data_IF_112043352710
#
_entry.id   IF_112043352710
#
_cell.length_a   1.000
_cell.length_b   1.000
_cell.length_c   1.000
_cell.angle_alpha   90.00
_cell.angle_beta   90.00
_cell.angle_gamma   90.00
#
_symmetry.space_group_name_H-M   'P 1'
#
loop_
_entity.id
_entity.type
_entity.pdbx_description
1 polymer ?
#
# COMPACT_ATOMS: atom_id res chain seq x y z
N UNK A 1 1.17 -29.11 -17.66
CA UNK A 1 1.12 -27.95 -16.91
C UNK A 1 2.02 -27.06 -17.45
N UNK A 2 1.85 -25.77 -17.79
CA UNK A 2 2.22 -24.26 -18.50
C UNK A 2 3.30 -23.97 -17.16
N UNK A 3 4.52 -24.27 -18.44
CA UNK A 3 5.68 -23.20 -17.65
C UNK A 3 5.15 -21.95 -17.25
N UNK A 4 5.18 -21.16 -16.04
CA UNK A 4 5.10 -20.31 -15.55
C UNK A 4 6.02 -19.91 -16.40
N UNK A 5 5.62 -18.79 -17.03
CA UNK A 5 7.16 -17.56 -17.25
C UNK A 5 7.45 -16.94 -16.49
N UNK A 6 8.86 -17.02 -16.32
CA UNK A 6 9.76 -16.37 -15.28
C UNK A 6 9.67 -14.70 -15.45
N UNK A 7 9.71 -13.90 -14.10
CA UNK A 7 9.80 -13.18 -13.75
C UNK A 7 11.04 -12.45 -14.29
N UNK A 8 11.53 -11.18 -14.86
CA UNK A 8 12.60 -10.68 -15.12
C UNK A 8 13.63 -11.57 -15.49
N UNK A 9 13.33 -12.07 -16.73
CA UNK A 9 14.17 -13.00 -17.58
C UNK A 9 15.29 -12.29 -18.44
N UNK A 10 16.12 -12.78 -19.17
CA UNK A 10 17.01 -12.11 -19.65
C UNK A 10 16.41 -11.14 -20.77
N UNK A 11 15.78 -11.18 -20.84
CA UNK A 11 15.23 -10.50 -22.00
C UNK A 11 15.06 -8.81 -21.63
N UNK A 12 14.36 -8.83 -20.42
CA UNK A 12 13.76 -8.31 -19.21
C UNK A 12 15.34 -7.38 -19.26
N UNK A 13 16.35 -8.36 -18.68
CA UNK A 13 17.52 -7.39 -18.32
C UNK A 13 17.87 -6.41 -19.62
N UNK A 14 18.18 -7.34 -20.35
CA UNK A 14 18.85 -6.92 -21.60
C UNK A 14 18.09 -5.34 -22.09
N UNK A 15 16.46 -5.46 -21.80
CA UNK A 15 15.96 -4.16 -22.11
C UNK A 15 16.28 -2.96 -21.07
N UNK A 16 15.94 -3.21 -19.65
CA UNK A 16 16.00 -2.24 -18.61
C UNK A 16 17.86 -1.89 -18.65
N UNK A 17 18.50 -2.67 -19.28
CA UNK A 17 20.34 -1.90 -19.26
C UNK A 17 20.05 -0.74 -20.29
N UNK A 18 19.03 -0.53 -21.42
CA UNK A 18 18.63 0.25 -22.43
C UNK A 18 17.36 1.45 -21.79
N UNK A 19 17.13 0.93 -20.58
CA UNK A 19 15.60 1.97 -20.41
C UNK A 19 16.23 3.29 -19.79
N UNK A 20 15.62 4.35 -19.75
CA UNK A 20 15.97 5.60 -19.16
C UNK A 20 16.13 5.53 -17.78
N UNK A 21 17.19 6.30 -17.41
CA UNK A 21 18.07 6.58 -16.39
C UNK A 21 16.69 6.85 -15.05
N UNK A 22 15.68 7.88 -15.11
CA UNK A 22 14.65 7.73 -14.66
C UNK A 22 13.49 6.48 -13.83
N UNK A 23 14.05 5.08 -14.24
CA UNK A 23 13.42 4.28 -14.63
C UNK A 23 14.35 3.52 -12.98
N UNK A 24 13.13 2.69 -11.84
CA UNK A 24 13.21 1.85 -11.18
C UNK A 24 14.30 1.08 -11.21
N UNK A 25 14.12 0.58 -12.26
CA UNK A 25 15.27 -0.82 -13.10
C UNK A 25 16.75 0.01 -12.95
N UNK A 26 16.61 0.77 -13.23
CA UNK A 26 18.27 1.87 -13.17
C UNK A 26 19.11 1.21 -11.82
N UNK A 27 18.41 1.51 -10.66
CA UNK A 27 19.15 1.65 -9.51
C UNK A 27 19.34 -0.01 -9.01
N UNK A 28 17.93 -1.04 -9.47
CA UNK A 28 17.96 -2.37 -9.19
C UNK A 28 19.20 -2.80 -10.45
N UNK A 29 19.88 -2.44 -11.18
CA UNK A 29 20.88 -2.74 -12.50
C UNK A 29 22.02 -2.41 -11.82
N UNK A 30 21.74 -0.89 -11.28
CA UNK A 30 23.63 -0.58 -10.54
C UNK A 30 24.05 -1.68 -9.34
N UNK A 31 23.24 -2.12 -8.85
CA UNK A 31 23.12 -2.98 -7.67
C UNK A 31 22.74 -4.45 -7.56
N UNK A 32 23.04 -4.90 -8.78
CA UNK A 32 22.03 -6.22 -9.49
C UNK A 32 22.90 -7.35 -8.44
N UNK A 33 24.24 -7.33 -8.40
CA UNK A 33 24.90 -8.03 -7.15
C UNK A 33 24.82 -8.65 -5.86
N UNK A 34 24.14 -7.06 -5.25
CA UNK A 34 23.82 -7.23 -3.90
C UNK A 34 22.00 -6.89 -3.74
N UNK A 35 21.97 -5.83 -3.52
CA UNK A 35 20.46 -5.74 -2.93
C UNK A 35 19.32 -5.40 -3.85
N UNK A 36 19.98 -5.01 -5.09
CA UNK A 36 19.26 -4.65 -6.19
C UNK A 36 18.65 -5.98 -6.84
N UNK A 37 19.80 -7.61 -6.67
CA UNK A 37 19.54 -8.65 -7.01
C UNK A 37 18.27 -9.33 -5.62
N UNK A 38 18.51 -8.75 -4.61
CA UNK A 38 18.06 -9.43 -3.60
C UNK A 38 16.58 -9.04 -4.06
N UNK A 39 16.26 -7.62 -4.26
CA UNK A 39 14.85 -6.96 -4.35
C UNK A 39 13.92 -7.89 -5.48
N UNK A 40 14.69 -8.21 -6.70
CA UNK A 40 14.24 -8.84 -7.87
C UNK A 40 13.75 -10.50 -7.02
N UNK A 41 14.49 -11.24 -6.20
CA UNK A 41 14.69 -12.00 -5.77
C UNK A 41 13.21 -12.21 -4.76
N UNK A 42 12.69 -11.38 -4.61
CA UNK A 42 11.93 -11.39 -3.21
C UNK A 42 10.88 -11.45 -3.79
N UNK A 43 10.84 -10.25 -5.02
CA UNK A 43 9.58 -9.97 -5.87
C UNK A 43 9.28 -11.21 -7.17
N UNK A 44 10.52 -12.05 -6.92
CA UNK A 44 10.53 -13.66 -7.85
C UNK A 44 9.10 -14.19 -7.07
N UNK A 45 9.68 -14.59 -5.75
CA UNK A 45 9.52 -15.26 -4.60
C UNK A 45 7.77 -15.22 -4.44
N UNK A 46 7.17 -13.64 -4.28
CA UNK A 46 6.22 -13.45 -4.11
C UNK A 46 4.67 -13.84 -5.28
N UNK A 47 5.59 -13.58 -6.35
CA UNK A 47 4.98 -13.45 -7.68
C UNK A 47 4.55 -15.39 -8.13
N UNK A 48 5.46 -16.14 -7.75
CA UNK A 48 4.95 -17.47 -7.59
C UNK A 48 4.25 -17.75 -6.56
N UNK A 49 4.24 -17.55 -5.62
CA UNK A 49 3.30 -17.53 -4.72
C UNK A 49 1.77 -17.10 -4.88
N UNK A 50 1.94 -15.94 -5.70
CA UNK A 50 0.72 -15.35 -5.74
C UNK A 50 -0.69 -15.66 -6.80
N UNK A 51 -1.96 -15.91 -5.54
CA UNK A 51 -2.44 -16.99 -6.16
C UNK A 51 -3.61 -16.83 -7.16
N UNK A 52 -3.27 -16.50 -8.54
CA UNK A 52 -3.95 -15.57 -9.71
C UNK A 52 -3.77 -17.13 -10.67
N UNK A 53 -4.79 -16.82 -11.22
CA UNK A 53 -4.83 -17.93 -12.85
C UNK A 53 -4.10 -17.45 -13.88
N UNK A 54 -3.78 -17.90 -14.68
CA UNK A 54 -2.66 -17.66 -15.61
C UNK A 54 -2.86 -16.68 -16.62
N UNK A 55 -4.27 -15.76 -16.76
CA UNK A 55 -3.93 -14.27 -17.65
C UNK A 55 -4.28 -13.48 -16.48
N UNK A 56 -4.89 -13.13 -15.62
CA UNK A 56 -4.47 -12.18 -14.56
C UNK A 56 -3.02 -12.56 -14.16
N UNK A 57 -2.53 -13.46 -13.79
CA UNK A 57 -1.24 -13.30 -13.31
C UNK A 57 0.18 -12.95 -14.28
N UNK A 58 -0.57 -13.37 -15.72
CA UNK A 58 0.18 -12.34 -16.89
C UNK A 58 0.40 -10.44 -16.82
N UNK A 59 -1.03 -10.19 -16.56
CA UNK A 59 -1.38 -9.07 -16.41
C UNK A 59 -0.49 -7.93 -15.12
N UNK A 60 -0.63 -8.91 -14.01
CA UNK A 60 0.59 -8.77 -12.78
C UNK A 60 2.20 -8.40 -13.44
N UNK A 61 2.69 -9.65 -14.01
CA UNK A 61 3.69 -9.79 -14.80
C UNK A 61 3.96 -8.67 -15.67
N UNK A 62 3.29 -8.09 -16.28
CA UNK A 62 3.78 -7.08 -17.30
C UNK A 62 3.46 -5.58 -15.98
N UNK A 63 3.07 -5.72 -15.40
CA UNK A 63 3.02 -4.11 -14.09
C UNK A 63 3.99 -4.02 -13.72
N UNK A 64 5.02 -5.53 -12.77
CA UNK A 64 5.97 -5.77 -12.27
C UNK A 64 7.37 -5.34 -13.25
N UNK A 65 6.65 -5.99 -14.37
CA UNK A 65 8.13 -5.89 -15.26
C UNK A 65 8.16 -4.29 -15.82
N UNK A 66 7.01 -3.47 -15.37
CA UNK A 66 6.87 -1.88 -16.50
C UNK A 66 8.16 -1.67 -15.71
N UNK A 67 8.78 -0.33 -16.57
CA UNK A 67 9.82 0.62 -16.36
C UNK A 67 8.98 2.01 -15.70
N UNK A 68 7.71 1.72 -15.70
CA UNK A 68 6.99 3.19 -15.50
C UNK A 68 6.83 3.00 -13.65
N UNK A 69 7.62 3.82 -12.78
CA UNK A 69 7.52 3.37 -11.87
C UNK A 69 5.76 3.55 -10.63
N UNK A 70 4.94 4.35 -11.37
CA UNK A 70 3.68 4.16 -10.73
C UNK A 70 3.19 2.57 -11.14
N UNK A 71 3.51 2.20 -12.00
CA UNK A 71 2.84 0.53 -12.65
C UNK A 71 3.51 -0.25 -11.91
N UNK A 72 4.49 -0.53 -11.65
CA UNK A 72 5.90 -1.46 -10.84
C UNK A 72 5.44 -0.92 -9.59
N UNK A 73 5.44 0.37 -9.23
CA UNK A 73 5.25 0.19 -7.59
C UNK A 73 3.46 -0.20 -7.06
N UNK A 74 2.66 -0.19 -7.89
CA UNK A 74 1.13 -0.46 -7.50
C UNK A 74 1.32 -1.94 -7.63
N UNK A 75 1.84 -2.72 -8.79
CA UNK A 75 2.04 -4.44 -8.45
C UNK A 75 3.04 -4.36 -7.28
N UNK A 76 3.64 -3.64 -6.94
CA UNK A 76 4.98 -4.70 -6.08
C UNK A 76 3.83 -4.11 -4.70
N UNK A 77 3.31 -2.89 -4.50
CA UNK A 77 2.47 -2.73 -3.10
C UNK A 77 1.14 -3.85 -3.38
N UNK A 78 0.60 -4.55 -4.33
CA UNK A 78 -0.34 -5.12 -4.31
C UNK A 78 0.39 -7.00 -3.33
N UNK A 79 1.68 -6.98 -4.00
CA UNK A 79 2.15 -7.91 -3.61
C UNK A 79 2.28 -8.16 -2.00
N UNK A 80 2.75 -7.22 -1.65
CA UNK A 80 3.86 -6.30 -0.37
C UNK A 80 2.48 -6.81 0.39
N UNK A 81 1.20 -6.19 0.19
CA UNK A 81 -0.08 -6.54 0.72
C UNK A 81 -0.32 -7.78 1.06
N UNK A 82 -0.33 -8.76 -0.01
CA UNK A 82 -0.44 -10.10 -0.03
C UNK A 82 0.43 -10.77 0.84
N UNK A 83 1.73 -10.85 0.80
CA UNK A 83 3.08 -10.92 1.77
C UNK A 83 2.37 -10.59 3.15
N UNK A 84 1.73 -9.07 3.62
CA UNK A 84 1.68 -9.19 5.19
C UNK A 84 0.57 -10.02 5.82
N UNK A 85 -0.37 -9.79 4.31
CA UNK A 85 -1.77 -11.25 4.77
C UNK A 85 -1.35 -12.33 5.07
N UNK A 86 -0.36 -12.96 4.73
CA UNK A 86 -0.14 -13.96 4.59
C UNK A 86 0.92 -14.35 5.95
N UNK A 87 1.69 -13.37 6.07
CA UNK A 87 2.52 -13.34 7.55
C UNK A 87 1.40 -13.08 8.50
N UNK A 88 0.24 -12.18 8.55
CA UNK A 88 -0.44 -12.13 9.40
C UNK A 88 -1.27 -13.09 9.74
N UNK A 89 -1.63 -14.30 9.01
CA UNK A 89 -2.74 -15.52 8.62
C UNK A 89 -4.36 -14.92 8.25
N UNK A 90 -3.85 -14.03 7.74
CA UNK A 90 -5.15 -13.46 6.89
C UNK A 90 -5.60 -14.08 5.59
N UNK A 91 -6.52 -14.95 5.86
CA UNK A 91 -7.46 -15.73 4.35
C UNK A 91 -7.68 -14.72 3.61
N UNK A 92 -7.50 -14.95 2.16
CA UNK A 92 -8.40 -14.01 1.09
C UNK A 92 -7.39 -14.51 0.10
N UNK A 93 -8.09 -13.84 -1.30
CA UNK A 93 -7.61 -14.11 -2.60
C UNK A 93 -7.56 -12.65 -3.40
N UNK A 94 -7.07 -12.38 -4.11
CA UNK A 94 -6.93 -11.59 -5.46
C UNK A 94 -8.37 -11.54 -5.94
N UNK A 95 -9.17 -10.19 -6.33
CA UNK A 95 -9.81 -10.30 -7.21
C UNK A 95 -8.81 -10.18 -8.47
N UNK A 96 -9.77 -10.92 -9.96
CA UNK A 96 -9.47 -10.66 -11.00
C UNK A 96 -10.38 -9.34 -11.76
N UNK A 97 -9.24 -8.74 -12.27
CA UNK A 97 -9.98 -7.60 -12.88
C UNK A 97 -10.44 -7.80 -13.95
N UNK A 98 -11.58 -8.02 -13.83
CA UNK A 98 -12.78 -8.21 -15.43
C UNK A 98 -14.03 -7.23 -15.19
N UNK A 99 -14.00 -6.46 -15.93
CA UNK A 99 -15.70 -5.83 -16.31
C UNK A 99 -15.81 -4.70 -15.27
N UNK A 100 -16.07 -4.64 -14.04
CA UNK A 100 -16.38 -3.88 -12.97
C UNK A 100 -15.37 -3.62 -11.92
N UNK A 101 -15.18 -1.96 -11.59
CA UNK A 101 -13.93 -1.67 -10.74
C UNK A 101 -14.34 -2.04 -9.53
N UNK A 102 -13.59 -3.29 -8.90
CA UNK A 102 -13.83 -3.68 -8.00
C UNK A 102 -12.34 -4.04 -6.63
N UNK A 103 -12.30 -4.05 -5.73
CA UNK A 103 -10.82 -4.51 -4.62
C UNK A 103 -10.35 -4.83 -5.13
N UNK A 104 -9.00 -5.01 -4.76
CA UNK A 104 -7.99 -6.03 -4.93
C UNK A 104 -7.88 -7.14 -4.79
N UNK A 105 -8.30 -7.20 -3.93
CA UNK A 105 -8.49 -8.55 -2.48
C UNK A 105 -10.12 -8.94 -1.78
N UNK A 106 -10.52 -9.89 -1.93
CA UNK A 106 -11.78 -10.49 -1.16
C UNK A 106 -10.84 -11.28 0.17
N UNK A 107 -11.52 -11.02 1.18
CA UNK A 107 -10.90 -11.45 3.02
C UNK A 107 -12.00 -12.33 2.90
N UNK A 108 -11.36 -13.57 3.51
CA UNK A 108 -12.60 -14.64 3.70
C UNK A 108 -12.21 -14.93 5.41
N UNK A 109 -11.11 -14.56 6.06
CA UNK A 109 -10.45 -14.86 7.80
C UNK A 109 -10.12 -13.70 7.99
N UNK A 110 -9.99 -12.76 9.17
CA UNK A 110 -11.24 -13.42 10.56
C UNK A 110 -12.27 -12.73 10.51
N UNK A 111 -12.80 -11.80 8.81
CA UNK A 111 -14.11 -11.72 8.78
C UNK A 111 -14.31 -11.51 6.99
N UNK A 112 -15.27 -11.75 6.67
CA UNK A 112 -15.58 -11.20 5.19
C UNK A 112 -15.67 -10.02 4.62
N UNK A 113 -15.16 -9.95 3.96
CA UNK A 113 -14.74 -8.35 3.78
C UNK A 113 -13.58 -8.30 2.50
N UNK A 114 -13.40 -7.01 1.80
CA UNK A 114 -12.36 -6.53 1.00
C UNK A 114 -11.40 -5.30 1.00
N UNK A 115 -10.15 -5.52 0.60
CA UNK A 115 -9.42 -4.53 0.65
C UNK A 115 -8.88 -4.08 -0.35
N UNK A 116 -8.30 -2.74 -0.88
CA UNK A 116 -8.21 -1.96 -1.52
C UNK A 116 -7.06 -1.46 -1.19
N UNK A 117 -6.16 -1.40 -2.46
CA UNK A 117 -4.34 -0.97 -2.28
C UNK A 117 -4.59 -0.32 -2.79
N UNK A 118 -3.58 1.36 -2.55
CA UNK A 118 -3.61 2.39 -2.69
C UNK A 118 -1.86 2.98 -2.71
N UNK A 119 -1.51 3.16 -3.32
CA UNK A 119 -0.18 4.31 -3.23
C UNK A 119 -0.50 5.95 -3.21
N UNK A 120 -0.04 6.37 -1.85
CA UNK A 120 0.44 8.02 -1.97
C UNK A 120 1.72 8.43 -2.40
N UNK A 121 1.95 8.51 -3.72
CA UNK A 121 3.21 9.02 -4.41
C UNK A 121 3.80 10.54 -3.86
N UNK A 122 4.40 10.60 -3.97
CA UNK A 122 5.19 11.90 -3.87
C UNK A 122 4.20 13.45 -4.92
N UNK A 123 3.87 14.26 -4.63
CA UNK A 123 3.37 15.14 -5.24
C UNK A 123 4.68 15.71 -6.32
N UNK A 124 4.38 16.79 -7.43
CA UNK A 124 4.88 17.78 -8.42
C UNK A 124 5.77 18.51 -7.04
N UNK A 125 4.78 19.20 -6.29
CA UNK A 125 5.56 19.98 -5.46
C UNK A 125 6.46 19.13 -4.61
N UNK A 126 6.43 18.34 -3.81
CA UNK A 126 7.40 17.47 -3.54
C UNK A 126 8.52 16.94 -3.78
N UNK A 127 8.26 16.46 -5.26
CA UNK A 127 9.14 16.16 -5.99
C UNK A 127 10.54 17.72 -6.51
N UNK A 128 9.62 18.49 -6.44
CA UNK A 128 10.53 20.14 -6.42
C UNK A 128 11.52 20.26 -5.60
N UNK A 129 10.75 20.15 -4.22
CA UNK A 129 11.07 20.61 -2.89
C UNK A 129 12.84 19.29 -2.32
N UNK A 130 12.28 17.95 -3.26
CA UNK A 130 13.54 17.11 -3.07
C UNK A 130 14.34 17.92 -3.53
N UNK A 131 14.38 18.39 -5.04
CA UNK A 131 15.62 18.48 -6.22
C UNK A 131 16.33 19.87 -5.70
N UNK A 132 15.72 20.68 -4.94
CA UNK A 132 16.22 22.47 -4.59
C UNK A 132 16.60 21.74 -3.47
N UNK A 133 16.38 20.68 -2.66
CA UNK A 133 17.03 20.92 -0.96
C UNK A 133 16.16 21.81 -0.07
N UNK A 134 15.37 22.25 -0.61
CA UNK A 134 14.81 23.29 0.88
C UNK A 134 13.58 22.57 1.48
N UNK A 135 14.09 23.05 2.84
CA UNK A 135 12.91 22.83 4.17
C UNK A 135 11.62 23.19 3.77
N UNK A 136 11.24 21.86 3.82
CA UNK A 136 9.28 21.84 3.76
C UNK A 136 8.35 22.11 5.17
N UNK A 137 8.08 22.78 5.18
CA UNK A 137 7.04 23.54 6.08
C UNK A 137 6.04 22.31 6.30
N UNK A 138 6.61 21.11 7.91
CA UNK A 138 5.71 20.13 7.95
C UNK A 138 4.25 20.04 8.24
N UNK A 139 3.66 20.93 8.75
CA UNK A 139 2.54 21.08 8.56
C UNK A 139 1.48 21.44 7.33
N UNK A 140 2.25 22.22 6.81
CA UNK A 140 1.42 22.45 5.06
C UNK A 140 1.31 21.26 4.38
N UNK A 141 2.66 20.19 4.71
CA UNK A 141 3.31 19.20 3.58
C UNK A 141 1.95 17.68 4.45
N UNK A 142 2.13 17.98 6.09
CA UNK A 142 0.50 17.02 6.62
C UNK A 142 -0.45 17.56 6.11
N UNK A 143 -1.18 18.83 5.49
CA UNK A 143 -2.28 19.18 5.17
C UNK A 143 -2.64 18.68 3.75
N UNK A 144 -1.26 18.89 3.26
CA UNK A 144 -1.82 18.57 1.61
C UNK A 144 -1.82 17.32 1.49
N UNK A 145 -1.23 15.89 2.20
CA UNK A 145 -0.97 14.66 2.29
C UNK A 145 -2.47 14.11 3.05
N UNK A 146 -2.81 15.03 3.87
CA UNK A 146 -4.54 14.83 4.05
C UNK A 146 -5.65 14.94 3.28
N UNK A 147 -5.46 16.09 2.49
CA UNK A 147 -6.30 16.76 1.54
C UNK A 147 -5.60 15.04 0.00
N UNK A 148 -4.90 14.43 0.22
CA UNK A 148 -4.79 13.89 -0.91
C UNK A 148 -5.62 12.38 -0.54
N UNK A 149 -5.01 12.09 1.12
CA UNK A 149 -5.69 10.85 1.19
C UNK A 149 -7.53 11.25 1.03
N UNK A 150 -8.03 11.69 1.44
CA UNK A 150 -9.30 12.37 1.53
C UNK A 150 -9.92 12.19 -0.06
N UNK A 151 -9.06 12.87 -1.09
CA UNK A 151 -9.54 13.08 -2.49
C UNK A 151 -9.28 11.51 -3.08
N UNK A 152 -8.70 10.53 -2.82
CA UNK A 152 -8.51 9.43 -3.01
C UNK A 152 -9.58 8.24 -2.70
N UNK A 153 -10.41 8.85 -1.62
CA UNK A 153 -11.43 7.66 -1.62
C UNK A 153 -13.03 8.73 -1.65
N UNK A 154 -12.85 10.01 -1.75
CA UNK A 154 -14.05 10.70 -2.40
C UNK A 154 -14.18 10.83 -3.48
N UNK A 155 -13.04 10.52 -4.80
CA UNK A 155 -13.47 11.06 -6.04
C UNK A 155 -13.44 9.27 -7.12
N UNK A 156 -15.03 9.04 -7.09
CA UNK A 156 -15.32 8.16 -8.61
C UNK A 156 -14.01 7.36 -9.01
N UNK A 157 -13.10 8.48 -9.75
CA UNK A 157 -12.44 7.64 -10.99
C UNK A 157 -11.06 7.59 -9.89
N UNK A 158 -10.97 7.57 -8.53
CA UNK A 158 -9.91 6.52 -8.19
C UNK A 158 -10.30 5.54 -7.05
N UNK A 159 -11.27 5.44 -5.62
CA UNK A 159 -11.05 4.53 -5.29
C UNK A 159 -12.49 3.97 -4.54
N UNK A 160 -13.15 5.72 -4.84
CA UNK A 160 -14.88 5.69 -4.56
C UNK A 160 -15.25 4.63 -5.11
N UNK A 161 -15.43 3.84 -6.11
CA UNK A 161 -16.08 2.88 -6.69
C UNK A 161 -15.98 1.50 -6.13
N UNK A 162 -15.16 1.48 -5.91
CA UNK A 162 -13.92 -0.28 -4.92
C UNK A 162 -15.23 0.18 -3.80
N UNK A 163 -14.61 1.34 -3.32
CA UNK A 163 -15.80 1.35 -2.04
C UNK A 163 -16.90 0.60 -1.87
N UNK A 164 -17.81 1.52 -2.83
CA UNK A 164 -19.00 1.30 -3.33
C UNK A 164 -19.29 -0.22 -3.59
N UNK A 165 -18.37 -1.19 -4.33
CA UNK A 165 -18.54 -2.44 -5.05
C UNK A 165 -18.43 -3.07 -3.66
N UNK A 166 -17.82 -3.06 -2.66
CA UNK A 166 -17.87 -3.48 -0.96
C UNK A 166 -19.46 -3.64 -0.72
N UNK A 167 -19.34 -2.11 -0.74
CA UNK A 167 -20.93 -2.02 -0.01
C UNK A 167 -22.01 -2.39 -0.59
N UNK A 168 -21.79 -2.75 -2.00
CA UNK A 168 -23.08 -3.16 -2.51
C UNK A 168 -23.21 -4.54 -2.43
N UNK A 169 -22.19 -5.27 -1.94
CA UNK A 169 -21.93 -6.90 -1.39
C UNK A 169 -22.09 -6.68 -0.09
N UNK A 170 -22.86 -6.13 1.27
CA UNK A 170 -23.08 -5.66 2.12
C UNK A 170 -21.60 -6.63 3.24
N UNK A 171 -20.80 -5.95 2.59
CA UNK A 171 -19.31 -6.32 3.26
C UNK A 171 -18.30 -5.15 3.78
N UNK A 172 -17.58 -4.97 4.46
CA UNK A 172 -16.63 -3.54 5.08
C UNK A 172 -15.60 -4.10 3.90
N UNK A 173 -15.06 -2.60 3.78
CA UNK A 173 -13.95 -2.45 2.65
C UNK A 173 -12.84 -1.79 3.88
N UNK A 174 -11.74 -2.36 3.32
CA UNK A 174 -10.47 -1.94 3.75
C UNK A 174 -9.44 -0.71 2.99
N UNK A 175 -9.24 0.35 2.85
CA UNK A 175 -8.50 1.08 2.13
C UNK A 175 -6.87 0.73 2.87
N UNK A 176 -5.60 -0.03 2.11
CA UNK A 176 -4.38 -0.13 2.37
C UNK A 176 -3.87 0.90 1.70
N UNK A 177 -3.32 2.07 2.65
CA UNK A 177 -2.11 3.32 1.69
C UNK A 177 -0.93 2.88 1.99
N UNK A 178 -0.43 2.68 1.40
CA UNK A 178 1.07 2.79 0.95
C UNK A 178 1.68 4.28 0.78
N UNK A 179 2.39 4.88 1.71
CA UNK A 179 2.91 5.55 1.78
C UNK A 179 4.86 6.06 1.31
N UNK A 180 4.60 6.83 0.52
CA UNK A 180 5.71 7.40 0.03
C UNK A 180 6.50 8.82 0.00
N UNK A 181 4.90 9.35 0.60
CA UNK A 181 5.41 11.03 0.34
C UNK A 181 6.27 11.54 2.03
N UNK A 182 6.38 10.14 2.64
CA UNK A 182 7.74 10.62 4.22
C UNK A 182 9.05 10.87 3.22
N UNK A 183 9.25 12.27 2.74
CA UNK A 183 10.80 12.60 3.10
C UNK A 183 10.16 13.16 4.42
N UNK A 184 11.28 12.22 5.37
CA UNK A 184 11.95 13.04 6.16
C UNK A 184 12.79 11.80 7.07
N UNK A 185 14.54 11.63 7.05
CA UNK A 185 14.94 11.25 8.08
C UNK A 185 14.70 11.83 9.39
N UNK A 186 13.77 12.84 9.64
CA UNK A 186 12.82 13.37 10.60
C UNK A 186 11.85 12.21 11.27
N UNK A 187 11.90 12.07 12.36
CA UNK A 187 10.85 11.07 12.80
C UNK A 187 9.32 11.71 13.09
N UNK A 188 8.45 12.08 12.11
CA UNK A 188 7.53 12.38 12.30
C UNK A 188 6.19 11.72 12.37
N UNK A 189 5.49 11.82 13.32
CA UNK A 189 4.42 11.45 13.37
C UNK A 189 3.64 11.14 12.82
N UNK A 190 3.49 11.45 11.50
CA UNK A 190 2.61 11.43 10.66
C UNK A 190 1.06 10.55 10.84
N UNK A 191 1.02 9.26 11.58
CA UNK A 191 0.54 8.31 11.34
C UNK A 191 -0.13 9.02 12.43
N UNK A 192 0.46 9.44 14.11
CA UNK A 192 -0.42 9.84 15.08
C UNK A 192 -1.31 11.28 14.16
N UNK A 193 -0.39 12.37 13.74
CA UNK A 193 -1.18 13.19 13.45
C UNK A 193 -2.84 12.95 12.36
N UNK A 194 -2.42 11.65 11.47
CA UNK A 194 -3.33 11.54 10.68
C UNK A 194 -4.37 10.93 11.66
N UNK A 195 -4.29 10.15 12.64
CA UNK A 195 -5.59 9.59 13.72
C UNK A 195 -6.06 10.79 14.21
N UNK A 196 -5.19 11.79 14.70
CA UNK A 196 -5.94 12.90 15.50
C UNK A 196 -7.00 13.93 14.41
N UNK A 197 -6.74 13.82 13.12
CA UNK A 197 -7.41 14.04 11.84
C UNK A 197 -8.56 13.28 11.75
N UNK A 198 -8.25 12.20 11.77
CA UNK A 198 -9.27 11.20 11.24
C UNK A 198 -10.51 10.97 12.24
N UNK A 199 -10.21 11.12 13.54
CA UNK A 199 -10.76 10.87 14.85
C UNK A 199 -11.20 11.95 15.67
N UNK A 200 -10.33 12.98 14.79
CA UNK A 200 -10.61 13.75 15.91
C UNK A 200 -12.65 15.09 15.79
N UNK A 201 -12.20 15.66 17.18
CA UNK A 201 -13.68 16.57 16.76
C UNK A 201 -14.24 16.71 15.76
N UNK A 202 -12.90 17.20 14.43
CA UNK A 202 -13.14 18.21 13.36
C UNK A 202 -13.21 17.32 12.15
N UNK A 203 -14.30 16.94 11.28
CA UNK A 203 -14.85 16.42 10.02
C UNK A 203 -13.75 15.13 9.53
N UNK A 204 -12.70 14.58 9.84
CA UNK A 204 -12.26 13.65 9.86
C UNK A 204 -12.79 12.86 8.81
N UNK A 205 -13.36 11.46 9.82
CA UNK A 205 -13.95 10.11 8.75
C UNK A 205 -15.42 11.02 8.60
N UNK A 206 -15.95 12.12 9.34
CA UNK A 206 -17.15 12.58 8.53
C UNK A 206 -17.23 13.36 7.25
N UNK A 207 -15.79 13.53 6.58
CA UNK A 207 -15.85 13.87 5.03
C UNK A 207 -15.41 12.81 4.43
N UNK A 208 -15.00 11.15 4.90
CA UNK A 208 -14.89 10.43 4.24
C UNK A 208 -16.03 9.62 3.71
N UNK A 209 -16.29 8.40 2.70
CA UNK A 209 -17.40 7.77 2.53
C UNK A 209 -17.62 6.49 3.69
N UNK A 210 -18.95 6.67 3.76
CA UNK A 210 -19.63 5.64 4.70
C UNK A 210 -19.23 4.39 4.57
N UNK A 211 -18.81 3.87 3.17
CA UNK A 211 -18.15 2.77 2.61
C UNK A 211 -16.79 2.14 2.90
N UNK A 212 -16.04 3.26 3.31
CA UNK A 212 -15.04 3.11 4.29
C UNK A 212 -15.17 2.05 5.41
N UNK A 213 -14.48 1.40 5.49
CA UNK A 213 -14.81 0.82 6.92
C UNK A 213 -13.64 0.77 7.85
N UNK A 214 -12.02 0.75 7.45
CA UNK A 214 -10.55 1.11 7.83
C UNK A 214 -9.88 1.51 6.92
N UNK A 215 -9.00 3.01 7.19
CA UNK A 215 -7.64 2.91 6.22
C UNK A 215 -6.69 2.34 7.56
N UNK A 216 -5.44 1.60 6.92
CA UNK A 216 -4.67 1.15 7.10
C UNK A 216 -3.61 2.05 6.43
N UNK A 217 -2.83 2.82 7.17
CA UNK A 217 -1.70 3.51 6.43
C UNK A 217 0.08 2.54 6.76
N UNK A 218 0.49 2.69 5.83
CA UNK A 218 1.69 1.94 6.17
C UNK A 218 3.11 2.35 5.54
N UNK A 219 3.90 2.94 5.98
CA UNK A 219 5.43 3.38 5.45
C UNK A 219 6.04 2.09 5.39
N UNK A 220 6.37 1.93 3.92
CA UNK A 220 7.08 1.02 3.24
C UNK A 220 8.65 1.51 3.13
N UNK A 221 9.73 0.55 3.03
CA UNK A 221 11.25 0.75 2.44
C UNK A 221 11.74 0.10 1.82
N UNK A 222 12.35 0.01 1.21
CA UNK A 222 13.18 -0.98 1.00
C UNK A 222 14.77 -0.61 1.52
N UNK A 223 15.25 -1.61 2.01
CA UNK A 223 16.47 -2.10 3.10
C UNK A 223 17.39 -3.05 2.96
N UNK A 224 18.40 -2.95 2.32
CA UNK A 224 19.25 -4.15 2.11
C UNK A 224 18.75 -5.18 1.07
N UNK A 225 17.70 -4.62 0.32
CA UNK A 225 17.55 -5.27 -0.94
C UNK A 225 15.87 -5.88 -0.50
N UNK A 226 15.38 -5.97 0.77
CA UNK A 226 14.21 -6.34 1.36
C UNK A 226 13.11 -5.57 1.43
N UNK A 227 12.24 -5.80 1.31
CA UNK A 227 10.66 -5.00 0.98
C UNK A 227 10.83 -4.76 2.91
N UNK A 228 10.07 -3.62 3.42
CA UNK A 228 9.92 -4.20 4.92
C UNK A 228 9.30 -2.55 5.18
N UNK A 229 7.91 -2.87 6.40
CA UNK A 229 7.26 -2.07 6.55
C UNK A 229 7.27 -1.96 7.86
N UNK A 230 7.46 -0.08 8.71
CA UNK A 230 7.31 0.48 9.83
C UNK A 230 5.98 0.11 10.67
N UNK A 231 6.40 -1.41 12.10
CA UNK A 231 5.79 -1.38 12.75
C UNK A 231 5.01 -0.50 13.89
N UNK A 232 5.78 0.79 13.84
CA UNK A 232 5.97 1.62 14.93
C UNK A 232 5.46 2.96 14.31
N UNK A 233 5.58 2.96 12.76
CA UNK A 233 4.85 4.30 12.22
C UNK A 233 3.52 4.02 11.01
N UNK A 234 3.50 2.45 11.15
CA UNK A 234 2.04 2.14 10.29
C UNK A 234 1.06 1.97 11.24
N UNK A 235 -0.03 2.18 11.04
CA UNK A 235 -1.47 2.25 11.79
C UNK A 235 -2.53 1.87 11.14
N UNK A 236 -3.47 1.32 11.63
CA UNK A 236 -5.01 1.39 11.61
C UNK A 236 -6.23 2.37 11.76
N UNK A 237 -7.13 2.85 11.35
CA UNK A 237 -8.04 3.70 11.89
C UNK A 237 -9.40 3.30 11.27
N UNK A 238 -10.22 2.95 12.32
CA UNK A 238 -10.96 2.23 12.29
C UNK A 238 -12.27 3.13 11.97
N UNK A 239 -13.03 3.89 10.93
CA UNK A 239 -13.86 4.13 10.47
C UNK A 239 -15.28 4.17 11.64
N UNK A 240 -15.73 4.97 12.32
CA UNK A 240 -16.75 5.01 13.48
C UNK A 240 -18.20 5.23 12.76
N UNK A 241 -18.35 5.64 11.38
CA UNK A 241 -19.03 6.58 10.47
C UNK A 241 -19.43 4.87 9.69
N UNK A 242 -18.58 4.18 9.55
CA UNK A 242 -18.82 2.91 8.12
C UNK A 242 -19.94 2.64 8.27
N UNK A 243 -20.62 2.11 7.03
CA UNK A 243 -22.15 1.59 6.92
C UNK A 243 -21.79 -0.11 7.38
N UNK A 244 -20.47 -0.58 6.75
CA UNK A 244 -20.45 -1.96 7.96
C UNK A 244 -18.87 -1.89 8.36
N UNK A 245 -19.11 -1.62 9.85
CA UNK A 245 -17.64 -1.53 10.40
C UNK A 245 -16.96 -2.95 10.33
N UNK A 246 -15.66 -2.97 11.33
CA UNK A 246 -15.22 -3.49 11.55
C UNK A 246 -14.68 -3.71 12.85
N UNK A 247 -14.34 -4.98 13.22
CA UNK A 247 -14.21 -5.35 14.68
C UNK A 247 -12.08 -4.76 14.80
N UNK A 248 -12.40 -4.38 16.00
CA UNK A 248 -10.81 -4.09 16.45
C UNK A 248 -9.96 -5.06 16.45
N UNK A 249 -8.68 -4.98 16.26
CA UNK A 249 -7.67 -5.77 16.22
C UNK A 249 -7.85 -7.13 14.89
N UNK A 250 -7.68 -6.41 13.63
CA UNK A 250 -7.47 -7.36 12.39
C UNK A 250 -5.99 -7.36 12.24
N UNK A 251 -5.03 -6.25 12.61
CA UNK A 251 -3.61 -6.54 12.14
C UNK A 251 -3.35 -5.70 13.43
N UNK A 252 -3.09 -6.72 14.34
CA UNK A 252 -2.67 -6.54 16.06
C UNK A 252 -0.76 -5.86 15.69
N UNK A 253 -0.26 -6.34 14.46
CA UNK A 253 1.53 -5.95 14.80
C UNK A 253 1.70 -4.20 14.02
N UNK A 254 0.21 -3.65 14.04
CA UNK A 254 0.51 -2.04 14.20
C UNK A 254 -0.38 -1.68 15.44
N UNK A 255 -0.34 0.02 14.85
CA UNK A 255 -0.95 0.96 16.16
C UNK A 255 -2.63 0.92 15.97
N UNK A 256 -3.33 0.90 16.62
CA UNK A 256 -5.08 0.72 15.89
C UNK A 256 -5.52 1.57 16.61
N UNK A 257 -6.36 2.34 16.21
CA UNK A 257 -6.88 3.92 16.59
C UNK A 257 -8.69 3.62 16.06
N UNK A 258 -9.17 3.59 17.40
CA UNK A 258 -11.00 3.74 17.35
C UNK A 258 -11.45 4.97 18.35
N UNK A 259 -12.76 5.25 18.35
CA UNK A 259 -13.33 6.50 18.53
C UNK A 259 -12.55 6.57 20.34
N UNK A 260 -12.11 7.78 20.54
CA UNK A 260 -11.68 7.75 21.83
C UNK A 260 -10.24 8.24 22.34
N UNK A 261 -9.57 7.38 21.13
CA UNK A 261 -8.06 7.62 20.39
C UNK A 261 -7.46 6.55 21.91
N UNK A 262 -8.35 5.37 21.86
CA UNK A 262 -7.68 3.98 22.87
C UNK A 262 -6.55 3.30 21.58
N UNK A 263 -5.20 4.09 21.63
CA UNK A 263 -4.22 3.51 21.04
C UNK A 263 -3.90 2.12 21.73
N UNK A 264 -3.75 1.11 20.75
CA UNK A 264 -3.01 -0.20 21.25
C UNK A 264 -1.42 0.00 20.35
N UNK A 265 -1.05 0.05 21.33
CA UNK A 265 0.59 -0.59 21.11
C UNK A 265 0.99 -1.42 20.22
N UNK A 266 1.61 -1.77 19.18
CA UNK A 266 1.85 -2.65 18.48
C UNK A 266 2.92 -3.56 19.29
N UNK A 267 2.78 -5.31 19.69
CA UNK A 267 3.01 -6.66 20.53
C UNK A 267 4.80 -6.47 20.31
N UNK A 268 5.37 -5.68 19.41
CA UNK A 268 6.97 -5.92 19.11
C UNK A 268 7.96 -4.37 18.96
N UNK A 269 9.18 -4.81 19.80
CA UNK A 269 10.15 -3.67 19.83
C UNK A 269 10.79 -3.86 18.91
N UNK A 270 10.12 -4.38 17.37
CA UNK A 270 10.83 -4.60 15.94
C UNK A 270 10.58 -3.73 15.21
N UNK A 271 11.57 -2.20 14.39
CA UNK A 271 10.87 -1.30 14.32
C UNK A 271 10.93 -1.35 12.83
N UNK A 272 11.12 -2.57 12.15
CA UNK A 272 11.11 -2.86 10.90
C UNK A 272 10.70 -4.48 10.37
N UNK A 273 9.64 -4.48 9.66
CA UNK A 273 8.87 -6.06 9.63
C UNK A 273 9.25 -6.18 8.33
N UNK A 274 9.99 -7.50 8.41
CA UNK A 274 10.84 -7.84 6.62
C UNK A 274 8.96 -8.85 6.25
N UNK A 275 8.89 -8.13 5.20
CA UNK A 275 7.93 -9.39 4.29
C UNK A 275 8.17 -10.39 3.70
#
# INVERSE_FOLDING_TARGET
MTKLAKLFDEQWMQTAQTATSESWACEVLSSLDGDGGMYLCQLRTWFNGYPLRSTPKQHLRKRLESFKNDEHLGAVNELAWWALMRRQALIGEPISTSGEPSPDFKLESPFQGYIEVSTLNPSFADSECWQTYTSVDLQAANSETLKRIASLTTEPKKKLKQLKYAARQERPCILALFDYTTWSGFGTEFFRQLGEFLLGKEFGFKSLPNELSALVYLERRVMDGWNVLSHVRSAVYYNPLAKFPITVGILPCFSQFATGLTVTEPNTTEHWLPL
#
